data_IF_026852720992
#
_entry.id   IF_026852720992
#
_cell.length_a   1.000
_cell.length_b   1.000
_cell.length_c   1.000
_cell.angle_alpha   90.00
_cell.angle_beta   90.00
_cell.angle_gamma   90.00
#
_symmetry.space_group_name_H-M   'P 1'
#
loop_
_entity.id
_entity.type
_entity.pdbx_description
1 polymer ?
#
# COMPACT_ATOMS: atom_id res chain seq x y z
N UNK A 1 -12.91 23.04 2.56
CA UNK A 1 -12.27 22.88 1.67
C UNK A 1 -10.77 22.83 1.36
N UNK A 2 -10.19 23.18 2.66
CA UNK A 2 -8.84 23.36 3.19
C UNK A 2 -8.58 21.70 3.96
N UNK A 3 -9.63 20.68 3.87
CA UNK A 3 -9.49 19.42 4.35
C UNK A 3 -8.98 18.74 3.53
N UNK A 4 -9.01 18.69 2.01
CA UNK A 4 -8.80 17.81 1.26
C UNK A 4 -7.81 18.20 0.29
N UNK A 5 -6.94 19.59 0.91
CA UNK A 5 -5.32 19.78 0.11
C UNK A 5 -4.96 18.33 0.19
N UNK A 6 -4.33 18.55 1.54
CA UNK A 6 -3.42 17.25 2.05
C UNK A 6 -3.43 16.04 1.98
N UNK A 7 -4.78 15.81 1.80
CA UNK A 7 -4.88 13.92 1.25
C UNK A 7 -4.49 13.87 -0.32
N UNK A 8 -5.02 15.10 -0.79
CA UNK A 8 -4.55 14.94 -2.73
C UNK A 8 -3.21 15.16 -2.95
N UNK A 9 -2.64 16.05 -1.82
CA UNK A 9 -1.16 15.99 -1.96
C UNK A 9 -0.32 14.78 -1.50
N UNK A 10 -0.46 14.56 -0.31
CA UNK A 10 -0.43 12.74 -0.30
C UNK A 10 -0.28 11.40 -1.18
N UNK A 11 -1.90 11.72 -2.10
CA UNK A 11 -2.31 10.71 -2.92
C UNK A 11 -1.38 11.33 -4.45
N UNK A 12 -1.09 12.35 -4.65
CA UNK A 12 -0.31 12.55 -5.62
C UNK A 12 1.15 12.09 -5.47
N UNK A 13 1.80 12.34 -4.09
CA UNK A 13 3.16 11.49 -4.33
C UNK A 13 3.58 10.43 -4.01
N UNK A 14 2.29 9.49 -3.43
CA UNK A 14 1.75 8.43 -3.44
C UNK A 14 2.30 7.62 -4.72
N UNK A 15 1.34 7.68 -5.46
CA UNK A 15 0.85 8.27 -7.27
C UNK A 15 2.27 8.16 -7.67
N UNK A 16 3.40 9.13 -7.75
CA UNK A 16 4.59 9.07 -8.65
C UNK A 16 5.73 8.25 -7.94
N UNK A 17 5.48 7.86 -6.39
CA UNK A 17 6.23 7.15 -5.99
C UNK A 17 6.23 5.35 -6.62
N UNK A 18 5.00 5.30 -6.75
CA UNK A 18 4.60 4.05 -7.35
C UNK A 18 4.46 4.10 -8.93
N UNK A 19 4.44 4.96 -9.38
CA UNK A 19 4.93 5.15 -10.96
C UNK A 19 6.61 5.04 -10.94
N UNK A 20 7.22 5.74 -10.53
CA UNK A 20 8.36 5.29 -10.63
C UNK A 20 9.38 4.17 -10.12
N UNK A 21 8.81 3.59 -9.41
CA UNK A 21 8.62 2.02 -8.87
C UNK A 21 9.00 1.34 -10.19
N UNK A 22 7.62 1.31 -11.16
CA UNK A 22 7.35 0.63 -12.30
C UNK A 22 6.58 -0.09 -11.84
N UNK A 23 5.70 -0.36 -11.02
CA UNK A 23 4.75 -1.08 -10.08
C UNK A 23 3.54 -1.59 -10.94
N UNK A 24 3.34 -0.23 -11.72
CA UNK A 24 2.32 -0.46 -12.77
C UNK A 24 2.18 -1.09 -14.13
N UNK A 25 3.19 -1.86 -14.25
CA UNK A 25 4.29 -2.51 -15.52
C UNK A 25 3.59 -4.15 -14.85
N UNK A 26 2.45 -5.17 -15.60
CA UNK A 26 2.40 -6.34 -15.12
C UNK A 26 3.78 -7.45 -15.25
N UNK A 27 4.89 -7.32 -16.31
CA UNK A 27 5.84 -7.74 -15.73
C UNK A 27 7.44 -7.48 -14.58
N UNK A 28 6.78 -6.59 -14.16
CA UNK A 28 7.43 -6.42 -12.59
C UNK A 28 6.81 -7.34 -11.56
N UNK A 29 5.58 -7.30 -11.56
CA UNK A 29 4.39 -7.97 -11.01
C UNK A 29 4.63 -9.37 -10.91
N UNK A 30 4.98 -9.93 -12.35
CA UNK A 30 4.64 -11.35 -12.69
C UNK A 30 6.60 -12.12 -12.34
N UNK A 31 7.51 -11.00 -12.91
CA UNK A 31 8.88 -11.55 -11.94
C UNK A 31 9.05 -11.34 -10.23
N UNK A 32 8.20 -10.83 -9.62
CA UNK A 32 8.15 -10.64 -8.47
C UNK A 32 7.84 -12.60 -7.76
N UNK A 33 6.90 -13.39 -8.49
CA UNK A 33 6.43 -14.74 -8.16
C UNK A 33 7.68 -15.24 -9.01
N UNK A 34 8.22 -15.03 -9.93
CA UNK A 34 9.10 -15.86 -10.53
C UNK A 34 10.93 -15.69 -10.00
N UNK A 35 10.45 -14.78 -8.68
CA UNK A 35 12.06 -14.54 -7.83
C UNK A 35 12.84 -14.00 -9.01
N UNK A 36 12.73 -13.03 -10.06
CA UNK A 36 13.65 -12.74 -11.29
C UNK A 36 13.87 -10.97 -10.64
N UNK A 37 12.87 -10.60 -10.26
CA UNK A 37 12.81 -8.89 -9.46
C UNK A 37 11.96 -8.74 -8.67
N UNK A 38 12.55 -8.48 -7.71
CA UNK A 38 11.89 -8.35 -5.99
C UNK A 38 11.99 -6.68 -5.92
N UNK A 39 11.57 -5.99 -6.88
CA UNK A 39 11.37 -4.52 -6.74
C UNK A 39 10.03 -4.66 -6.11
N UNK A 40 9.02 -5.29 -5.79
CA UNK A 40 7.91 -5.19 -5.38
C UNK A 40 8.09 -5.36 -3.77
N UNK A 41 8.15 -6.26 -3.90
CA UNK A 41 8.48 -6.47 -2.44
C UNK A 41 9.55 -5.29 -1.51
N UNK A 42 10.30 -5.26 -1.81
CA UNK A 42 10.98 -3.89 -1.64
C UNK A 42 10.34 -2.83 -1.20
N UNK A 43 9.92 -2.65 -2.98
CA UNK A 43 8.77 -1.24 -2.20
C UNK A 43 7.67 -1.01 -1.18
N UNK A 44 7.08 -2.20 -1.34
CA UNK A 44 6.28 -2.64 -0.06
C UNK A 44 6.30 -2.68 1.40
N UNK A 45 7.09 -3.61 1.54
CA UNK A 45 8.44 -3.46 2.67
C UNK A 45 8.67 -2.25 3.30
N UNK A 46 9.42 -1.52 2.42
CA UNK A 46 10.22 -0.29 2.56
C UNK A 46 8.49 0.98 3.17
N UNK A 47 7.86 1.17 2.44
CA UNK A 47 6.60 1.60 2.16
C UNK A 47 6.12 1.27 4.02
N UNK A 48 5.64 0.09 4.47
CA UNK A 48 5.01 -0.33 5.45
C UNK A 48 6.25 -0.25 6.74
N UNK A 49 7.97 -0.36 6.63
CA UNK A 49 8.66 0.32 7.77
C UNK A 49 8.45 1.38 7.52
N UNK A 50 8.74 2.32 6.53
CA UNK A 50 8.37 3.84 7.03
C UNK A 50 7.07 4.85 7.29
N UNK A 51 6.37 4.20 7.12
CA UNK A 51 5.02 4.46 7.10
C UNK A 51 4.58 3.86 8.84
N UNK A 52 4.56 3.03 9.57
CA UNK A 52 4.95 2.21 10.59
C UNK A 52 5.62 3.67 11.39
N UNK A 53 7.33 3.37 11.50
CA UNK A 53 8.51 4.06 11.87
C UNK A 53 7.61 6.16 11.88
N UNK A 54 7.10 6.68 10.85
CA UNK A 54 6.21 7.60 10.76
C UNK A 54 5.31 8.17 11.32
N UNK A 55 3.96 6.97 11.45
CA UNK A 55 3.07 6.99 12.53
C UNK A 55 3.30 6.84 13.97
N UNK A 56 4.18 6.08 14.62
CA UNK A 56 4.17 6.01 15.76
C UNK A 56 5.21 7.21 16.47
N UNK A 57 6.15 7.64 15.54
CA UNK A 57 6.62 8.83 16.11
C UNK A 57 5.64 10.38 16.40
N UNK A 58 4.80 10.40 15.25
CA UNK A 58 3.51 11.20 15.34
C UNK A 58 2.90 11.10 16.41
N UNK A 59 2.50 9.63 16.90
CA UNK A 59 1.69 9.45 18.03
C UNK A 59 2.24 9.77 19.49
N UNK A 60 3.91 9.76 19.69
CA UNK A 60 4.63 10.11 20.77
C UNK A 60 4.73 11.55 20.99
N UNK A 61 4.56 12.34 19.48
CA UNK A 61 4.55 13.82 19.20
C UNK A 61 2.86 14.07 19.83
N UNK A 62 1.89 13.07 20.49
CA UNK A 62 0.66 13.56 20.54
C UNK A 62 -0.35 13.89 19.52
N UNK A 63 0.38 14.28 17.93
CA UNK A 63 -0.28 14.77 16.93
C UNK A 63 -1.58 13.48 16.51
N UNK A 64 -0.97 12.15 16.60
CA UNK A 64 -2.45 11.12 16.41
C UNK A 64 -2.13 10.07 17.20
N UNK A 65 -4.00 9.77 17.42
CA UNK A 65 -4.27 8.59 18.34
C UNK A 65 -4.35 6.98 17.04
N UNK A 66 -3.95 5.94 17.64
CA UNK A 66 -3.78 4.88 16.76
C UNK A 66 -4.87 4.08 17.08
N UNK A 67 -6.31 4.63 16.91
CA UNK A 67 -7.31 4.24 17.77
C UNK A 67 -8.19 3.22 16.52
N UNK A 68 -7.76 3.84 15.42
CA UNK A 68 -8.66 3.29 14.04
C UNK A 68 -7.96 1.82 13.83
N UNK A 69 -7.66 1.07 14.35
CA UNK A 69 -7.40 -0.32 13.96
C UNK A 69 -8.64 -1.31 13.48
N UNK A 70 -8.89 -1.11 12.52
CA UNK A 70 -10.45 -2.12 11.95
C UNK A 70 -9.76 -3.36 12.66
N UNK A 71 -11.72 -3.98 12.75
CA UNK A 71 -11.43 -5.52 13.87
C UNK A 71 -10.99 -6.81 12.76
N UNK A 72 -9.89 -8.15 13.39
CA UNK A 72 -10.08 -8.67 12.34
C UNK A 72 -11.07 -9.72 11.53
N UNK A 73 -11.86 -9.38 10.65
CA UNK A 73 -12.51 -10.09 10.08
C UNK A 73 -12.53 -11.48 8.91
N UNK A 74 -11.85 -12.59 9.84
CA UNK A 74 -11.60 -13.59 9.08
C UNK A 74 -11.98 -13.97 7.67
N UNK A 75 -13.45 -14.17 7.95
CA UNK A 75 -14.26 -14.52 6.61
C UNK A 75 -14.04 -13.44 5.64
N UNK A 76 -14.79 -12.07 5.94
CA UNK A 76 -14.52 -11.23 5.18
C UNK A 76 -13.05 -10.78 4.20
N UNK A 77 -12.07 -10.69 5.25
CA UNK A 77 -11.10 -10.52 4.55
C UNK A 77 -10.54 -11.93 3.46
N UNK A 78 -10.76 -12.74 4.23
CA UNK A 78 -10.75 -13.96 3.06
C UNK A 78 -10.92 -14.33 1.93
N UNK A 79 -12.77 -13.98 1.71
CA UNK A 79 -13.07 -13.73 0.68
C UNK A 79 -12.95 -12.31 -0.37
N UNK A 80 -13.19 -11.19 0.29
CA UNK A 80 -12.91 -10.17 -0.22
C UNK A 80 -11.43 -10.24 -0.94
N UNK A 81 -10.05 -11.00 -0.09
CA UNK A 81 -8.98 -10.90 -0.70
C UNK A 81 -8.92 -11.63 -1.94
N UNK A 82 -9.30 -12.67 -1.93
CA UNK A 82 -9.73 -13.61 -2.91
C UNK A 82 -9.84 -13.13 -4.00
N UNK A 83 -11.49 -12.12 -4.10
CA UNK A 83 -12.14 -11.95 -5.09
C UNK A 83 -11.50 -10.95 -5.57
N UNK A 84 -10.70 -9.97 -4.79
CA UNK A 84 -9.70 -8.90 -5.19
C UNK A 84 -8.25 -9.63 -5.81
N UNK A 85 -7.95 -10.35 -5.28
CA UNK A 85 -6.79 -11.00 -6.09
C UNK A 85 -7.30 -12.12 -7.83
N UNK A 86 -8.02 -12.41 -8.04
CA UNK A 86 -8.50 -13.02 -8.98
C UNK A 86 -9.08 -11.61 -10.12
N UNK A 87 -9.94 -10.35 -9.36
CA UNK A 87 -9.94 -9.33 -10.40
C UNK A 87 -8.85 -8.69 -10.81
N UNK A 88 -7.75 -8.61 -9.59
CA UNK A 88 -6.14 -7.71 -10.80
C UNK A 88 -5.43 -9.01 -11.45
N UNK A 89 -5.54 -10.65 -11.17
CA UNK A 89 -4.88 -11.05 -11.97
C UNK A 89 -5.90 -10.98 -13.54
N UNK A 90 -6.78 -11.04 -13.60
CA UNK A 90 -7.65 -10.86 -14.94
C UNK A 90 -7.37 -9.60 -15.29
N UNK A 91 -7.49 -8.24 -14.60
CA UNK A 91 -7.44 -6.84 -15.11
C UNK A 91 -5.50 -6.79 -15.96
N UNK A 92 -5.54 -7.92 -15.66
CA UNK A 92 -3.62 -7.60 -15.99
C UNK A 92 -2.88 -6.85 -15.50
N UNK A 93 -2.90 -6.66 -13.84
CA UNK A 93 -2.74 -5.71 -12.65
C UNK A 93 -1.65 -6.74 -12.12
#
# INVERSE_FOLDING_TARGET
METYVIPILLGFFFALTLQKAGLGHYHKIVNQFRFKDNTVMKYMLTAISVGLVGLYFLKDLGALKLDAVSSTYVLGNLVGGLIFGIGMAMAGT
#
